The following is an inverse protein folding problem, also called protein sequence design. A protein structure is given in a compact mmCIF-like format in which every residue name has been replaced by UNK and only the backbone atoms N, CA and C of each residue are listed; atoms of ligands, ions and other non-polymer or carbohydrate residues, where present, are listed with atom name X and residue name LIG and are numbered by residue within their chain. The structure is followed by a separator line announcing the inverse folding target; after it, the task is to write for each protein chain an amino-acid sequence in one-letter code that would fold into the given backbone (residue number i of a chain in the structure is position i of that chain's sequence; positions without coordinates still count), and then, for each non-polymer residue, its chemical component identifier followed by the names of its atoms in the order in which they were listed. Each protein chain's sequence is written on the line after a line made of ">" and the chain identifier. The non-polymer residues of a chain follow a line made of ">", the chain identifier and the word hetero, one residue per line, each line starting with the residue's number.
data_IF_248540903055
#
_entry.id   IF_248540903055
#
_cell.length_a   1.000
_cell.length_b   1.000
_cell.length_c   1.000
_cell.angle_alpha   90.00
_cell.angle_beta   90.00
_cell.angle_gamma   90.00
#
_symmetry.space_group_name_H-M   'P 1'
#
loop_
_entity.id
_entity.type
_entity.pdbx_description
1 polymer ?
#
# COMPACT_ATOMS: atom_id res chain seq x y z
N UNK A 1 -16.13 10.46 10.80
CA UNK A 1 -14.69 9.87 10.89
C UNK A 1 -14.28 10.23 8.77
N UNK A 2 -12.93 11.23 9.03
CA UNK A 2 -12.58 11.12 7.71
C UNK A 2 -11.84 9.62 7.34
N UNK A 3 -12.19 9.19 6.15
CA UNK A 3 -11.27 7.87 5.90
C UNK A 3 -10.25 8.42 5.19
N UNK A 4 -9.37 8.35 6.14
CA UNK A 4 -8.27 7.64 5.50
C UNK A 4 -7.57 7.71 3.87
N UNK A 5 -7.46 8.10 2.75
CA UNK A 5 -7.68 7.47 1.45
C UNK A 5 -5.85 7.34 1.42
N UNK A 6 -5.66 5.94 1.74
CA UNK A 6 -4.75 5.27 1.97
C UNK A 6 -4.05 5.02 0.44
N UNK A 7 -5.08 4.47 -0.16
CA UNK A 7 -5.07 3.41 -2.01
C UNK A 7 -4.84 4.89 -2.69
N UNK A 8 -4.28 6.40 -2.68
CA UNK A 8 -3.64 6.67 -3.69
C UNK A 8 -2.30 7.14 -3.55
N UNK A 9 -2.18 6.87 -1.57
CA UNK A 9 -0.70 7.07 -1.61
C UNK A 9 -0.55 6.13 -2.00
N UNK A 10 -0.94 4.36 -1.51
CA UNK A 10 0.24 2.83 -1.91
C UNK A 10 0.00 3.18 -3.25
N UNK A 11 -0.71 3.76 -4.48
CA UNK A 11 -0.43 3.87 -5.77
C UNK A 11 1.13 4.81 -6.06
N UNK A 12 0.81 5.73 -5.29
CA UNK A 12 2.03 6.54 -5.51
C UNK A 12 3.31 5.73 -5.26
N UNK A 13 3.39 5.42 -4.08
CA UNK A 13 4.63 5.03 -3.20
C UNK A 13 4.73 3.62 -4.64
N UNK A 14 3.98 2.82 -5.34
CA UNK A 14 4.02 2.12 -6.24
C UNK A 14 4.80 2.31 -7.54
N UNK A 15 4.19 3.86 -7.86
CA UNK A 15 4.57 4.16 -9.48
C UNK A 15 6.11 5.18 -9.08
N UNK A 16 6.73 5.14 -7.58
CA UNK A 16 7.59 5.64 -7.30
C UNK A 16 9.14 4.70 -7.42
N UNK A 17 8.64 3.55 -7.28
CA UNK A 17 9.43 2.48 -7.55
C UNK A 17 9.63 1.71 -8.88
N UNK A 18 8.65 2.61 -10.00
CA UNK A 18 8.70 1.78 -10.71
C UNK A 18 8.23 0.43 -11.07
N UNK A 19 7.36 0.02 -10.09
CA UNK A 19 6.28 -1.43 -9.99
C UNK A 19 5.34 -1.35 -10.66
N UNK A 20 4.66 -2.17 -11.07
CA UNK A 20 3.25 -3.60 -11.51
C UNK A 20 2.87 -3.46 -10.11
N UNK A 21 1.11 -3.59 -10.28
CA UNK A 21 0.82 -4.29 -9.29
C UNK A 21 1.08 -5.66 -7.89
N UNK A 22 1.51 -6.58 -9.38
CA UNK A 22 1.98 -7.57 -9.48
C UNK A 22 3.77 -7.98 -8.48
N UNK A 23 4.29 -6.21 -8.54
CA UNK A 23 5.48 -6.84 -8.65
C UNK A 23 5.86 -6.27 -7.08
N UNK A 24 4.31 -5.45 -6.83
CA UNK A 24 4.79 -4.96 -5.32
C UNK A 24 3.81 -6.02 -4.45
N UNK A 25 3.34 -6.57 -5.08
CA UNK A 25 2.74 -7.81 -4.07
C UNK A 25 3.20 -8.71 -3.98
N UNK A 26 3.75 -9.36 -5.17
CA UNK A 26 5.12 -10.17 -4.40
C UNK A 26 6.23 -9.50 -3.66
N UNK A 27 6.57 -8.55 -3.58
CA UNK A 27 7.63 -7.59 -2.62
C UNK A 27 6.43 -7.85 -0.97
N UNK A 28 5.20 -7.79 -1.34
CA UNK A 28 4.93 -7.80 0.39
C UNK A 28 3.99 -8.92 0.54
N UNK A 29 4.25 -9.81 -0.48
CA UNK A 29 3.86 -11.44 -0.34
C UNK A 29 2.49 -11.28 -0.21
N UNK A 30 1.75 -10.87 -0.65
CA UNK A 30 0.19 -10.71 -1.21
C UNK A 30 -0.22 -11.24 -2.79
N UNK A 31 -1.50 -11.09 -2.77
CA UNK A 31 -1.94 -11.45 -4.29
C UNK A 31 -2.02 -9.39 -4.48
N UNK A 32 -1.93 -9.73 -6.12
CA UNK A 32 -2.10 -8.79 -7.08
C UNK A 32 -3.76 -8.07 -6.85
N UNK A 33 -4.82 -9.01 -6.78
CA UNK A 33 -6.12 -8.32 -6.09
C UNK A 33 -5.74 -7.69 -5.07
N UNK A 34 -5.37 -7.97 -3.97
CA UNK A 34 -5.35 -7.76 -2.83
C UNK A 34 -4.81 -5.72 -2.74
N UNK A 35 -3.59 -5.55 -3.56
CA UNK A 35 -3.14 -4.34 -3.94
C UNK A 35 -4.27 -3.78 -4.77
N UNK A 36 -4.50 -4.57 -5.39
CA UNK A 36 -5.87 -3.63 -6.32
C UNK A 36 -6.63 -3.22 -5.17
N UNK A 37 -7.01 -3.54 -4.87
CA UNK A 37 -8.33 -3.56 -3.50
C UNK A 37 -8.02 -2.43 -2.99
N UNK A 38 -6.73 -2.19 -2.16
CA UNK A 38 -5.76 -1.19 -1.26
C UNK A 38 -5.70 -0.08 -2.11
N UNK A 39 -5.38 0.21 -2.99
CA UNK A 39 -4.94 0.92 -4.27
C UNK A 39 -6.78 1.91 -4.40
N UNK A 40 -7.55 1.28 -4.47
CA UNK A 40 -9.03 1.99 -4.95
C UNK A 40 -9.58 2.15 -3.46
N UNK A 41 -9.40 1.63 -2.25
CA UNK A 41 -9.98 2.50 -1.12
C UNK A 41 -11.44 1.32 -0.99
N UNK A 42 -10.93 -0.20 -1.51
CA UNK A 42 -12.11 -1.26 -1.28
C UNK A 42 -11.66 -1.79 -0.27
N UNK A 43 -10.90 -1.81 0.33
CA UNK A 43 -10.43 -2.77 1.80
C UNK A 43 -9.34 -1.72 2.30
N UNK A 44 -9.69 -1.56 3.66
CA UNK A 44 -8.75 -1.03 5.01
C UNK A 44 -7.64 -1.61 4.79
N UNK A 45 -6.47 -0.61 4.89
CA UNK A 45 -5.04 -0.96 5.12
C UNK A 45 -4.86 -1.59 6.61
N UNK A 46 -4.34 -3.26 6.69
CA UNK A 46 -4.32 -3.37 7.87
C UNK A 46 -3.23 -3.08 8.71
N UNK A 47 -2.91 -2.78 9.86
CA UNK A 47 -1.48 -2.35 11.03
C UNK A 47 -0.02 -3.71 10.15
N UNK A 48 -0.54 -4.62 10.52
CA UNK A 48 0.55 -5.81 9.47
C UNK A 48 0.82 -5.24 8.29
N UNK A 49 -0.37 -4.90 7.54
CA UNK A 49 0.40 -4.20 6.18
C UNK A 49 0.56 -3.05 5.92
N UNK A 50 0.55 -1.84 6.85
CA UNK A 50 1.39 -0.75 6.97
C UNK A 50 2.68 -1.10 7.45
N UNK A 51 3.24 -2.43 8.39
CA UNK A 51 4.64 -3.02 9.14
C UNK A 51 5.13 -3.15 8.03
N UNK A 52 4.48 -4.20 7.22
CA UNK A 52 5.59 -4.56 5.85
C UNK A 52 5.83 -3.69 4.56
N UNK A 53 4.77 -2.51 4.79
CA UNK A 53 5.09 -1.45 3.73
C UNK A 53 6.33 0.23 4.44
N UNK A 54 6.39 -0.49 5.30
CA UNK A 54 7.33 0.51 6.08
C UNK A 54 8.73 -0.30 6.03
N UNK A 55 9.02 -1.82 6.42
CA UNK A 55 9.62 -2.63 5.71
C UNK A 55 10.58 -2.57 4.51
N UNK A 56 9.46 -3.23 3.49
CA UNK A 56 9.77 -3.31 2.36
C UNK A 56 10.05 -1.95 1.58
N UNK A 57 9.67 -1.05 1.88
CA UNK A 57 9.75 0.25 1.20
C UNK A 57 10.37 1.49 1.81
N UNK A 58 10.79 1.26 3.22
CA UNK A 58 11.57 2.26 4.20
C UNK A 58 10.41 3.55 4.52
N UNK A 59 9.34 3.43 4.01
CA UNK A 59 8.58 4.51 4.49
C UNK A 59 7.96 4.71 5.99
N UNK A 60 7.63 5.85 6.48
CA UNK A 60 6.83 6.14 7.62
C UNK A 60 5.69 5.40 7.35
N UNK A 61 5.09 5.00 8.02
CA UNK A 61 3.30 4.40 7.65
C UNK A 61 2.36 5.73 7.93
N UNK A 62 3.16 6.71 9.10
CA UNK A 62 2.35 8.05 9.09
C UNK A 62 1.79 8.58 8.18
N UNK A 63 3.27 8.63 7.16
CA UNK A 63 2.93 9.37 5.90
C UNK A 63 2.31 8.95 5.12
N UNK A 64 2.06 7.08 4.65
CA UNK A 64 0.98 6.56 4.33
C UNK A 64 -1.02 7.06 5.06
N UNK A 65 -0.84 7.47 5.72
CA UNK A 65 -2.20 8.12 6.57
C UNK A 65 -2.82 8.99 7.18
N UNK A 66 -1.89 10.04 6.43
CA UNK A 66 -2.25 11.71 6.82
C UNK A 66 -3.29 11.80 5.71
#
# INVERSE_FOLDING_TARGET
>A
MRKTLVGPRLRQLRREHGQTQAEMAAALGVSTAYVNLLENNQRSLSVTMLMSLSDAYGVDWRDLIK
#
